data_IF_592844887266
#
_entry.id   IF_592844887266
#
_cell.length_a   1.000
_cell.length_b   1.000
_cell.length_c   1.000
_cell.angle_alpha   90.00
_cell.angle_beta   90.00
_cell.angle_gamma   90.00
#
_symmetry.space_group_name_H-M   'P 1'
#
loop_
_entity.id
_entity.type
_entity.pdbx_description
1 polymer ?
#
# COMPACT_ATOMS: atom_id res chain seq x y z
N UNK A 1 -5.53 16.62 -12.19
CA UNK A 1 -4.22 15.59 -11.77
C UNK A 1 -3.28 16.46 -10.65
N UNK A 2 -3.21 15.46 -9.60
CA UNK A 2 -2.20 16.02 -8.62
C UNK A 2 -1.38 16.09 -9.17
N UNK A 3 -0.38 17.63 -8.45
CA UNK A 3 1.48 17.96 -8.46
C UNK A 3 1.71 17.41 -7.46
N UNK A 4 1.01 17.04 -6.59
CA UNK A 4 2.17 16.64 -4.98
C UNK A 4 1.78 15.58 -4.28
N UNK A 5 0.78 14.12 -5.26
CA UNK A 5 0.96 12.93 -5.10
C UNK A 5 0.16 12.15 -5.85
N UNK A 6 0.31 10.92 -5.62
CA UNK A 6 -0.04 9.60 -6.34
C UNK A 6 -1.37 9.36 -5.27
N UNK A 7 -2.40 9.13 -6.62
CA UNK A 7 -3.21 7.91 -5.55
C UNK A 7 -3.56 7.08 -6.55
N UNK A 8 -3.85 5.65 -5.61
CA UNK A 8 -3.95 4.44 -6.38
C UNK A 8 -5.38 4.65 -6.21
N UNK A 9 -6.73 4.07 -6.30
CA UNK A 9 -7.75 4.00 -5.86
C UNK A 9 -8.21 2.82 -6.25
N UNK A 10 -8.79 1.81 -5.50
CA UNK A 10 -8.88 0.29 -5.93
C UNK A 10 -10.78 0.35 -4.87
N UNK A 11 -11.57 0.05 -6.43
CA UNK A 11 -13.31 -0.63 -5.71
C UNK A 11 -13.19 -1.59 -4.91
N UNK A 12 -13.86 -1.05 -3.71
CA UNK A 12 -14.22 -2.15 -2.00
C UNK A 12 -13.68 -1.52 -1.45
N UNK A 13 -13.42 -2.00 0.03
CA UNK A 13 -12.93 -2.24 0.85
C UNK A 13 -12.33 -2.88 1.66
N UNK A 14 -11.61 -2.97 2.59
CA UNK A 14 -10.47 -4.20 3.11
C UNK A 14 -11.49 -5.28 3.79
N UNK A 15 -11.54 -6.76 3.73
CA UNK A 15 -12.12 -7.41 4.40
C UNK A 15 -12.05 -7.35 5.84
N UNK A 16 -13.17 -7.76 6.16
CA UNK A 16 -13.70 -7.75 7.36
C UNK A 16 -12.39 -7.75 8.80
N UNK A 17 -12.12 -8.26 8.63
CA UNK A 17 -10.51 -8.81 9.28
C UNK A 17 -9.28 -8.01 8.96
N UNK A 18 -9.39 -7.70 8.17
CA UNK A 18 -8.23 -6.54 8.18
C UNK A 18 -8.41 -5.29 8.47
N UNK A 19 -7.37 -4.16 8.63
CA UNK A 19 -7.67 -3.15 9.00
C UNK A 19 -6.23 -2.26 8.69
N UNK A 20 -5.94 -0.76 8.41
CA UNK A 20 -4.87 0.06 7.93
C UNK A 20 -3.70 -0.72 8.50
N UNK A 21 -3.95 -0.48 9.98
CA UNK A 21 -2.47 -0.99 11.01
C UNK A 21 -2.12 -2.42 10.60
N UNK A 22 -2.58 -3.75 10.26
CA UNK A 22 -2.79 -5.00 10.44
C UNK A 22 -2.05 -5.10 8.47
N UNK A 23 -2.54 -4.54 7.91
CA UNK A 23 -2.17 -4.57 6.46
C UNK A 23 -0.66 -3.90 6.38
N UNK A 24 -0.17 -2.98 7.29
CA UNK A 24 1.01 -2.59 7.06
C UNK A 24 2.02 -3.71 8.16
N UNK A 25 1.39 -4.21 8.51
CA UNK A 25 2.43 -5.58 9.24
C UNK A 25 2.34 -6.48 8.20
N UNK A 26 1.89 -6.56 7.08
CA UNK A 26 1.76 -7.58 6.19
C UNK A 26 0.59 -9.25 6.47
N UNK A 27 -0.38 -8.46 7.17
CA UNK A 27 -0.92 -9.59 7.38
C UNK A 27 -2.08 -9.72 5.97
N UNK A 28 -2.75 -10.33 5.70
CA UNK A 28 -3.14 -10.61 4.76
C UNK A 28 -4.65 -11.84 3.99
N UNK A 29 -4.97 -10.93 3.28
CA UNK A 29 -6.47 -12.10 2.58
C UNK A 29 -6.89 -12.28 1.54
N UNK A 30 -6.64 -13.58 1.19
CA UNK A 30 -7.17 -13.42 -0.54
C UNK A 30 -7.99 -13.45 -0.76
N UNK A 31 -8.63 -12.25 -1.86
CA UNK A 31 -9.95 -11.80 -2.09
C UNK A 31 -10.12 -12.81 -3.33
N UNK A 32 -9.19 -12.95 -4.18
CA UNK A 32 -9.07 -14.06 -5.40
C UNK A 32 -8.45 -14.68 -5.38
N UNK A 33 -8.26 -15.61 -4.59
CA UNK A 33 -6.93 -16.98 -4.98
C UNK A 33 -6.64 -17.23 -6.03
N UNK A 34 -7.48 -17.23 -7.22
CA UNK A 34 -7.09 -17.94 -8.71
C UNK A 34 -6.74 -17.14 -9.13
N UNK A 35 -6.76 -15.23 -9.16
CA UNK A 35 -6.03 -14.16 -9.71
C UNK A 35 -4.55 -14.37 -9.23
N UNK A 36 -4.51 -14.58 -7.67
CA UNK A 36 -3.17 -14.42 -7.19
C UNK A 36 -2.57 -15.66 -7.34
N UNK A 37 -2.99 -17.15 -7.42
CA UNK A 37 -2.37 -17.81 -7.89
C UNK A 37 -1.59 -18.42 -9.35
N UNK A 38 -2.41 -17.54 -10.72
CA UNK A 38 -1.83 -17.06 -11.80
C UNK A 38 -0.67 -15.65 -11.98
N UNK A 39 -0.73 -14.98 -10.86
CA UNK A 39 -0.05 -13.53 -10.70
C UNK A 39 1.63 -14.54 -10.00
N UNK A 40 0.99 -15.41 -9.23
CA UNK A 40 2.66 -16.26 -7.93
C UNK A 40 3.15 -17.24 -9.16
N UNK A 41 2.93 -17.14 -10.63
CA UNK A 41 3.03 -18.49 -11.59
C UNK A 41 3.64 -17.69 -12.75
N UNK A 42 2.86 -16.74 -13.29
CA UNK A 42 3.87 -15.78 -14.34
C UNK A 42 4.96 -15.09 -13.78
N UNK A 43 5.82 -15.01 -14.21
CA UNK A 43 7.52 -14.13 -13.95
C UNK A 43 7.44 -13.07 -14.38
N UNK A 44 6.16 -12.42 -15.45
CA UNK A 44 6.09 -11.05 -15.83
C UNK A 44 5.89 -10.38 -14.56
N UNK A 45 5.22 -10.46 -14.13
CA UNK A 45 4.16 -9.76 -13.00
C UNK A 45 5.28 -9.12 -11.63
N UNK A 46 5.96 -10.46 -11.62
CA UNK A 46 7.53 -9.86 -10.37
C UNK A 46 6.73 -9.88 -9.15
N UNK A 47 5.37 -10.93 -8.77
CA UNK A 47 4.63 -10.62 -7.24
C UNK A 47 5.68 -11.99 -6.92
N UNK A 48 5.98 -10.74 -5.55
CA UNK A 48 7.34 -10.96 -4.71
C UNK A 48 6.46 -12.18 -3.45
N UNK A 49 5.25 -12.75 -3.61
CA UNK A 49 4.66 -13.63 -2.49
C UNK A 49 3.52 -12.90 -1.64
N UNK A 50 2.85 -13.22 -0.88
CA UNK A 50 1.64 -12.91 -0.11
C UNK A 50 1.87 -12.28 0.74
N UNK A 51 1.34 -10.76 1.41
CA UNK A 51 1.33 -10.46 2.08
C UNK A 51 2.71 -9.33 2.28
N UNK A 52 3.55 -9.22 1.45
CA UNK A 52 4.23 -8.94 1.52
C UNK A 52 4.73 -7.59 0.74
N UNK A 53 4.26 -7.62 -0.20
CA UNK A 53 3.96 -6.08 -0.88
C UNK A 53 3.70 -4.81 -0.21
N UNK A 54 2.92 -5.14 0.90
CA UNK A 54 2.44 -3.39 1.74
C UNK A 54 3.79 -2.76 2.46
N UNK A 55 4.22 -4.35 3.25
CA UNK A 55 5.88 -3.88 4.47
C UNK A 55 6.75 -3.05 3.47
N UNK A 56 6.85 -4.31 2.18
CA UNK A 56 7.99 -3.27 0.93
C UNK A 56 8.04 -2.03 0.90
N UNK A 57 6.71 -1.85 0.16
CA UNK A 57 6.44 -0.66 -0.20
C UNK A 57 6.57 0.60 1.18
N UNK A 58 6.21 0.55 2.18
CA UNK A 58 6.57 1.55 3.23
C UNK A 58 7.99 1.39 3.65
N UNK A 59 8.64 0.25 3.22
CA UNK A 59 10.22 0.58 3.38
C UNK A 59 10.89 0.97 2.40
N UNK A 60 10.37 1.11 1.30
CA UNK A 60 11.03 1.82 0.37
C UNK A 60 10.52 3.57 0.38
N UNK A 61 9.41 3.67 0.20
CA UNK A 61 8.84 5.18 0.82
C UNK A 61 9.90 5.79 2.08
N UNK A 62 10.38 4.74 3.30
CA UNK A 62 10.54 5.46 4.67
C UNK A 62 12.06 4.90 4.59
N UNK A 63 12.69 4.80 3.27
CA UNK A 63 13.84 5.07 2.75
C UNK A 63 13.99 6.38 1.89
N UNK A 64 13.23 6.79 0.55
CA UNK A 64 13.39 7.66 0.59
C UNK A 64 12.59 9.39 0.83
N UNK A 65 11.99 9.07 1.95
CA UNK A 65 11.25 10.37 2.71
C UNK A 65 10.23 10.24 1.93
N UNK A 66 9.53 9.71 1.77
CA UNK A 66 8.12 9.78 0.94
C UNK A 66 7.30 9.63 2.11
N UNK A 67 6.21 9.93 2.70
CA UNK A 67 5.06 10.03 3.20
C UNK A 67 3.87 8.67 2.09
N UNK A 68 3.14 7.89 2.81
CA UNK A 68 2.86 6.71 2.80
C UNK A 68 1.51 7.03 3.02
N UNK A 69 0.40 6.85 2.85
CA UNK A 69 -1.24 6.61 3.54
C UNK A 69 -1.85 5.46 2.88
N UNK A 70 -2.45 4.85 3.68
CA UNK A 70 -3.77 3.81 3.51
C UNK A 70 -4.54 4.07 3.87
N UNK A 71 -6.03 4.28 3.16
CA UNK A 71 -7.26 5.09 3.63
C UNK A 71 -8.13 4.05 3.13
N UNK A 72 -9.15 3.23 4.11
CA UNK A 72 -10.36 2.41 3.81
C UNK A 72 -11.26 3.18 3.85
N UNK A 73 -11.85 3.64 3.13
CA UNK A 73 -13.28 4.01 3.08
C UNK A 73 -14.41 2.95 2.99
N UNK A 74 -14.94 3.01 4.12
CA UNK A 74 -16.27 1.98 4.27
C UNK A 74 -17.70 2.43 3.39
N UNK A 75 -18.03 3.96 3.77
CA UNK A 75 -18.44 4.63 3.17
C UNK A 75 -19.07 4.62 1.75
N UNK A 76 -17.95 5.28 0.94
CA UNK A 76 -17.54 5.08 -0.07
C UNK A 76 -17.12 4.15 -1.19
N UNK A 77 -16.69 2.51 -0.38
CA UNK A 77 -16.52 1.41 -0.63
C UNK A 77 -15.32 1.50 -1.67
N UNK A 78 -14.20 2.56 -1.19
CA UNK A 78 -13.14 2.18 -1.30
C UNK A 78 -11.84 1.88 -0.91
N UNK A 79 -11.04 1.74 -1.06
CA UNK A 79 -9.61 1.39 -0.44
C UNK A 79 -8.52 2.41 -1.53
N UNK A 80 -8.35 3.11 -0.98
CA UNK A 80 -7.02 4.10 -1.28
C UNK A 80 -5.53 4.15 -0.67
N UNK A 81 -4.64 4.29 -1.76
CA UNK A 81 -3.36 4.21 -1.18
C UNK A 81 -2.49 5.17 -1.57
N UNK A 82 -2.46 6.44 -0.84
CA UNK A 82 -1.43 7.92 -1.32
C UNK A 82 -0.39 7.73 -0.94
N UNK A 83 0.15 8.55 -2.32
CA UNK A 83 1.76 7.91 -1.95
C UNK A 83 2.28 9.68 -2.24
N UNK A 84 3.01 10.43 -1.40
CA UNK A 84 3.33 11.98 -1.34
C UNK A 84 4.51 11.66 -2.83
N UNK A 85 4.66 12.71 -3.17
CA UNK A 85 5.74 13.42 -3.86
C UNK A 85 7.00 14.00 -2.97
N UNK A 86 8.11 13.39 -2.76
CA UNK A 86 9.05 14.01 -2.42
C UNK A 86 9.04 15.39 -2.93
N UNK A 87 9.26 16.88 -2.15
CA UNK A 87 9.08 17.78 -2.20
C UNK A 87 10.11 18.53 -1.05
N UNK A 88 11.92 18.31 -1.62
CA UNK A 88 12.59 18.64 -1.44
C UNK A 88 13.20 17.92 0.17
N UNK A 89 14.59 18.06 0.16
CA UNK A 89 15.20 17.63 1.10
C UNK A 89 14.43 17.76 2.85
N UNK A 90 14.11 16.61 3.39
CA UNK A 90 13.26 16.17 4.80
C UNK A 90 14.44 15.70 5.35
N UNK A 91 14.52 16.25 6.69
CA UNK A 91 15.55 16.02 7.33
C UNK A 91 14.88 14.84 8.33
N UNK A 92 15.24 13.36 8.68
CA UNK A 92 14.85 12.69 8.95
C UNK A 92 14.21 12.75 10.65
N UNK A 93 14.95 13.59 11.55
CA UNK A 93 15.17 13.46 12.81
C UNK A 93 13.90 13.99 12.90
N UNK A 94 12.46 14.50 12.66
CA UNK A 94 11.21 15.17 13.56
C UNK A 94 10.28 14.29 12.86
N UNK A 95 10.34 12.99 12.33
CA UNK A 95 9.46 12.23 11.95
C UNK A 95 9.06 11.05 13.56
N UNK A 96 9.82 11.14 14.52
CA UNK A 96 10.11 10.40 15.43
C UNK A 96 10.06 10.71 16.78
N UNK A 97 8.35 11.39 16.71
CA UNK A 97 8.54 12.35 18.30
C UNK A 97 6.95 12.50 18.22
#
# INVERSE_FOLDING_TARGET
MFSDRLEIESPGTLPNTLTEDNIRVGVHVEINPTILSFLAKDKQFRYSGRGTGIPRVIKMCQHEGIAIRFVNDSQTQRFCVVISRRYGIIDYETYDR
#
